data_IF_655686310287
#
_entry.id   IF_655686310287
#
_cell.length_a   1.000
_cell.length_b   1.000
_cell.length_c   1.000
_cell.angle_alpha   90.00
_cell.angle_beta   90.00
_cell.angle_gamma   90.00
#
_symmetry.space_group_name_H-M   'P 1'
#
loop_
_entity.id
_entity.type
_entity.pdbx_description
1 polymer ?
#
# COMPACT_ATOMS: atom_id res chain seq x y z
N UNK A 1 5.10 -1.04 -20.29
CA UNK A 1 6.19 -0.97 -20.42
C UNK A 1 7.05 0.45 -20.60
N UNK A 2 5.70 1.27 -20.94
CA UNK A 2 6.20 3.05 -20.39
C UNK A 2 5.90 3.02 -19.25
N UNK A 3 4.77 2.87 -18.56
CA UNK A 3 4.29 3.02 -17.31
C UNK A 3 5.21 2.07 -16.70
N UNK A 4 6.44 1.47 -16.32
CA UNK A 4 7.38 0.66 -15.51
C UNK A 4 8.47 1.43 -15.77
N UNK A 5 8.45 2.34 -17.03
CA UNK A 5 9.82 3.27 -17.14
C UNK A 5 9.57 4.47 -16.28
N UNK A 6 8.00 4.68 -16.38
CA UNK A 6 8.17 6.23 -15.82
C UNK A 6 8.34 5.91 -13.82
N UNK A 7 7.65 4.54 -13.51
CA UNK A 7 8.08 4.15 -11.93
C UNK A 7 9.48 3.79 -12.04
N UNK A 8 10.49 3.48 -12.85
CA UNK A 8 11.80 3.26 -12.32
C UNK A 8 12.42 4.86 -12.10
N UNK A 9 12.28 6.19 -13.44
CA UNK A 9 12.23 7.52 -13.12
C UNK A 9 11.95 8.45 -11.65
N UNK A 10 10.73 7.66 -11.44
CA UNK A 10 9.91 8.02 -10.11
C UNK A 10 9.86 7.26 -8.69
N UNK A 11 10.95 6.17 -9.09
CA UNK A 11 11.48 5.34 -7.53
C UNK A 11 11.96 6.18 -6.92
N UNK A 12 11.62 5.88 -5.76
CA UNK A 12 12.12 6.65 -4.35
C UNK A 12 13.02 5.62 -3.69
N UNK A 13 14.24 5.54 -3.89
CA UNK A 13 15.14 4.31 -3.16
C UNK A 13 15.23 3.03 -4.07
N UNK A 14 16.10 1.98 -3.41
CA UNK A 14 16.42 1.19 -4.12
C UNK A 14 15.49 0.42 -4.65
N UNK A 15 14.83 -0.42 -3.47
CA UNK A 15 13.70 -1.28 -3.54
C UNK A 15 12.86 -1.27 -4.45
N UNK A 16 12.29 0.05 -4.50
CA UNK A 16 11.22 0.95 -5.29
C UNK A 16 11.72 0.27 -6.80
N UNK A 17 13.20 0.98 -7.11
CA UNK A 17 13.77 0.99 -8.25
C UNK A 17 13.82 -0.25 -9.16
N UNK A 18 14.08 -1.31 -8.15
CA UNK A 18 14.20 -3.00 -8.17
C UNK A 18 13.01 -3.18 -8.32
N UNK A 19 11.97 -3.00 -8.11
CA UNK A 19 10.59 -3.70 -7.92
C UNK A 19 9.90 -3.04 -9.90
N UNK A 20 10.20 -2.10 -9.90
CA UNK A 20 10.01 -1.42 -11.38
C UNK A 20 10.99 -1.85 -12.64
N UNK A 21 12.06 -2.37 -11.76
CA UNK A 21 13.23 -2.64 -12.49
C UNK A 21 12.68 -4.23 -13.63
N UNK A 22 12.08 -4.88 -12.32
CA UNK A 22 11.42 -6.24 -12.36
C UNK A 22 10.12 -6.13 -13.08
N UNK A 23 9.19 -5.28 -13.08
CA UNK A 23 7.82 -4.85 -13.87
C UNK A 23 8.70 -4.60 -15.40
N UNK A 24 9.53 -3.73 -15.79
CA UNK A 24 9.87 -3.48 -17.00
C UNK A 24 10.54 -4.61 -17.54
N UNK A 25 10.88 -5.96 -16.68
CA UNK A 25 11.34 -7.03 -17.71
C UNK A 25 10.54 -8.35 -17.24
N UNK A 26 9.18 -8.18 -17.33
CA UNK A 26 7.90 -8.50 -17.42
C UNK A 26 7.88 -9.52 -15.96
N UNK A 27 8.22 -9.55 -15.08
CA UNK A 27 8.11 -10.82 -13.96
C UNK A 27 6.79 -11.28 -13.90
N UNK A 28 6.07 -10.17 -13.97
CA UNK A 28 4.84 -10.33 -13.64
C UNK A 28 3.94 -11.39 -14.83
N UNK A 29 4.31 -10.88 -15.91
CA UNK A 29 3.86 -11.56 -16.93
C UNK A 29 4.53 -13.09 -17.07
N UNK A 30 5.62 -13.26 -16.74
CA UNK A 30 6.18 -14.79 -16.94
C UNK A 30 5.34 -15.34 -15.66
N UNK A 31 5.22 -14.83 -14.48
CA UNK A 31 4.43 -15.76 -13.40
C UNK A 31 2.90 -15.47 -14.39
N UNK A 32 2.75 -15.03 -14.57
CA UNK A 32 0.72 -15.42 -15.14
C UNK A 32 0.86 -16.36 -16.42
N UNK A 33 1.91 -16.37 -17.26
CA UNK A 33 2.10 -16.85 -18.45
C UNK A 33 2.51 -18.80 -17.63
N UNK A 34 3.36 -18.68 -16.69
CA UNK A 34 3.27 -20.20 -16.09
C UNK A 34 2.05 -20.55 -15.83
N UNK A 35 1.32 -20.32 -14.89
CA UNK A 35 0.29 -20.51 -14.34
C UNK A 35 -0.76 -20.81 -15.64
N UNK A 36 -0.78 -19.95 -16.63
CA UNK A 36 -1.63 -20.10 -18.23
C UNK A 36 -1.65 -21.32 -18.83
N UNK A 37 -0.35 -21.41 -18.65
CA UNK A 37 0.50 -23.02 -19.55
C UNK A 37 -0.02 -24.28 -18.58
N UNK A 38 0.27 -24.35 -17.30
CA UNK A 38 -0.28 -25.46 -16.59
C UNK A 38 -1.80 -25.73 -16.92
N UNK A 39 -2.67 -24.67 -16.43
CA UNK A 39 -3.91 -24.55 -16.86
C UNK A 39 -4.00 -25.07 -18.42
N UNK A 40 -3.49 -24.10 -19.43
CA UNK A 40 -3.67 -25.19 -20.78
C UNK A 40 -3.21 -26.57 -21.01
N UNK A 41 -2.30 -26.93 -20.25
CA UNK A 41 -1.71 -28.43 -20.35
C UNK A 41 -2.67 -29.64 -19.38
N UNK A 42 -2.98 -29.19 -18.71
CA UNK A 42 -4.62 -29.48 -18.02
C UNK A 42 -5.51 -30.11 -18.78
N UNK A 43 -6.27 -28.62 -19.21
CA UNK A 43 -7.29 -28.55 -19.95
C UNK A 43 -6.84 -29.54 -21.39
N UNK A 44 -5.71 -29.68 -22.24
CA UNK A 44 -5.91 -30.28 -23.39
C UNK A 44 -5.64 -31.42 -22.81
N UNK A 45 -5.37 -32.13 -21.64
CA UNK A 45 -5.08 -33.62 -21.29
C UNK A 45 -6.11 -33.92 -21.09
N UNK A 46 -7.18 -33.05 -20.36
CA UNK A 46 -8.57 -33.22 -20.58
C UNK A 46 -9.40 -33.58 -22.00
N UNK A 47 -9.33 -33.05 -22.42
CA UNK A 47 -9.93 -32.59 -24.19
C UNK A 47 -9.42 -34.05 -24.52
N UNK A 48 -8.09 -34.26 -24.68
CA UNK A 48 -7.50 -35.90 -25.45
C UNK A 48 -8.40 -36.83 -24.40
N UNK A 49 -8.34 -37.07 -22.90
CA UNK A 49 -9.34 -37.79 -22.54
C UNK A 49 -10.57 -38.39 -22.95
N UNK A 50 -11.13 -37.14 -22.84
CA UNK A 50 -12.53 -37.35 -23.42
C UNK A 50 -12.83 -37.67 -25.00
N UNK A 51 -12.24 -37.16 -25.98
CA UNK A 51 -12.33 -36.97 -27.41
C UNK A 51 -11.94 -38.39 -27.80
N UNK A 52 -10.80 -38.66 -27.31
CA UNK A 52 -10.01 -40.19 -27.58
C UNK A 52 -10.06 -41.45 -26.67
N UNK A 53 -11.57 -41.93 -26.00
CA UNK A 53 -11.41 -42.85 -25.23
C UNK A 53 -11.00 -44.21 -25.45
N UNK A 54 -10.52 -44.27 -26.85
CA UNK A 54 -9.84 -45.83 -27.13
C UNK A 54 -8.59 -45.95 -27.54
N UNK A 55 -7.93 -44.38 -27.06
CA UNK A 55 -6.39 -44.75 -27.09
C UNK A 55 -5.98 -44.69 -25.66
N UNK A 56 -4.60 -44.96 -25.23
CA UNK A 56 -3.95 -44.76 -24.26
C UNK A 56 -3.41 -43.73 -23.83
N UNK A 57 -4.65 -43.08 -24.00
CA UNK A 57 -4.22 -41.87 -22.97
C UNK A 57 -4.65 -41.53 -21.84
N UNK A 58 -3.56 -41.53 -20.84
CA UNK A 58 -3.41 -41.81 -18.96
C UNK A 58 -4.81 -40.88 -18.76
N UNK A 59 -5.60 -41.68 -17.60
CA UNK A 59 -6.24 -41.06 -16.91
C UNK A 59 -6.18 -39.95 -15.95
N UNK A 60 -6.52 -39.07 -15.82
CA UNK A 60 -6.66 -37.92 -15.38
C UNK A 60 -6.89 -38.28 -13.67
N UNK A 61 -6.25 -38.05 -12.58
CA UNK A 61 -6.55 -38.66 -11.41
C UNK A 61 -7.14 -37.58 -11.25
N UNK A 62 -8.01 -37.47 -9.70
CA UNK A 62 -8.29 -36.21 -9.17
C UNK A 62 -7.39 -35.67 -8.36
N UNK A 63 -6.87 -36.66 -7.84
CA UNK A 63 -5.30 -36.29 -6.79
C UNK A 63 -4.18 -35.27 -8.05
N UNK A 64 -4.22 -35.25 -9.04
CA UNK A 64 -3.21 -34.60 -9.73
C UNK A 64 -3.82 -33.82 -10.38
N UNK A 65 -5.47 -33.67 -11.01
CA UNK A 65 -5.82 -32.25 -11.13
C UNK A 65 -6.30 -31.57 -9.82
N UNK A 66 -6.26 -32.04 -8.41
CA UNK A 66 -6.41 -31.62 -7.55
C UNK A 66 -4.67 -30.59 -6.85
N UNK A 67 -3.59 -30.78 -6.95
CA UNK A 67 -2.66 -30.79 -7.30
C UNK A 67 -2.59 -29.81 -8.09
N UNK A 68 -2.59 -29.95 -9.63
CA UNK A 68 -2.25 -28.77 -10.40
C UNK A 68 -3.45 -27.34 -10.03
N UNK A 69 -4.55 -27.71 -9.96
CA UNK A 69 -5.35 -26.87 -9.53
C UNK A 69 -4.67 -25.69 -8.23
N UNK A 70 -4.48 -26.63 -7.14
CA UNK A 70 -4.27 -25.88 -5.84
C UNK A 70 -2.43 -25.10 -5.70
N UNK A 71 -1.74 -25.63 -6.69
CA UNK A 71 -0.22 -25.12 -6.99
C UNK A 71 -0.87 -23.58 -7.71
N UNK A 72 -1.51 -23.43 -8.94
CA UNK A 72 -2.16 -22.35 -9.39
C UNK A 72 -2.70 -21.22 -8.67
N UNK A 73 -3.09 -21.72 -7.46
CA UNK A 73 -4.53 -20.91 -6.72
C UNK A 73 -3.15 -20.38 -5.63
N UNK A 74 -2.10 -21.10 -4.79
CA UNK A 74 -1.39 -20.71 -4.19
C UNK A 74 -0.28 -19.69 -4.71
N UNK A 75 0.22 -19.88 -6.20
CA UNK A 75 0.89 -18.82 -6.87
C UNK A 75 0.36 -17.92 -7.25
N UNK A 76 -0.95 -17.70 -7.44
CA UNK A 76 -1.93 -16.47 -7.59
C UNK A 76 -2.08 -15.99 -6.46
N UNK A 77 -2.33 -16.31 -4.97
CA UNK A 77 -2.84 -15.79 -3.99
C UNK A 77 -1.36 -15.19 -3.00
N UNK A 78 -0.38 -15.85 -3.51
CA UNK A 78 1.00 -15.17 -3.44
C UNK A 78 1.27 -13.66 -4.00
N UNK A 79 0.33 -13.72 -5.38
CA UNK A 79 0.95 -12.42 -6.24
C UNK A 79 -0.13 -12.05 -5.49
N UNK A 80 -1.33 -11.51 -5.14
CA UNK A 80 -2.43 -10.91 -4.70
C UNK A 80 -1.55 -10.26 -3.02
N UNK A 81 -0.87 -11.28 -2.38
CA UNK A 81 -0.52 -11.00 -0.68
C UNK A 81 0.82 -10.20 -1.39
N UNK A 82 1.42 -9.93 -2.15
CA UNK A 82 2.73 -9.39 -3.15
C UNK A 82 2.27 -7.61 -3.30
N UNK A 83 1.06 -7.59 -3.66
CA UNK A 83 0.78 -6.55 -4.29
C UNK A 83 0.44 -4.87 -2.85
N UNK A 84 -0.08 -5.50 -1.85
CA UNK A 84 0.16 -4.32 -1.00
C UNK A 84 1.43 -4.05 -0.27
N UNK A 85 2.60 -4.65 -0.26
CA UNK A 85 3.75 -4.43 -0.31
C UNK A 85 4.51 -3.48 -1.26
N UNK A 86 4.25 -3.95 -2.56
CA UNK A 86 4.61 -3.12 -3.79
C UNK A 86 3.86 -1.95 -3.88
N UNK A 87 2.90 -1.97 -3.65
CA UNK A 87 1.86 -0.52 -3.58
C UNK A 87 2.77 0.74 -2.39
N UNK A 88 2.92 -0.07 -1.46
CA UNK A 88 3.61 0.80 -0.28
C UNK A 88 5.08 1.28 -0.73
N UNK A 89 5.90 0.29 -1.65
CA UNK A 89 7.33 0.73 -2.00
C UNK A 89 7.05 1.76 -2.90
N UNK A 90 5.82 1.84 -3.83
CA UNK A 90 5.97 2.90 -5.24
C UNK A 90 5.35 3.97 -5.19
N UNK A 91 3.98 4.07 -4.14
CA UNK A 91 3.75 5.31 -3.83
C UNK A 91 3.52 5.85 -2.41
N UNK A 92 4.17 4.70 -1.61
CA UNK A 92 4.39 5.13 -0.22
C UNK A 92 3.16 5.24 0.62
N UNK A 93 3.21 5.37 2.20
CA UNK A 93 2.53 5.22 3.49
C UNK A 93 2.18 6.49 3.39
N UNK A 94 0.78 6.93 3.29
CA UNK A 94 0.19 7.96 3.63
C UNK A 94 -0.30 7.71 4.95
N UNK A 95 0.48 9.21 5.85
CA UNK A 95 0.90 8.90 7.17
C UNK A 95 -0.17 10.26 7.78
N UNK A 96 -0.96 10.30 9.02
CA UNK A 96 -1.77 11.31 9.05
C UNK A 96 -1.11 11.30 10.72
N UNK A 97 -0.18 12.63 10.93
CA UNK A 97 0.19 12.60 12.63
C UNK A 97 -0.95 13.65 13.16
N UNK A 98 -1.17 13.25 14.28
CA UNK A 98 -2.65 13.43 15.05
C UNK A 98 -2.08 13.80 16.51
N UNK A 99 -2.94 14.46 17.25
CA UNK A 99 -2.15 15.12 18.78
C UNK A 99 -3.18 16.32 19.58
N UNK A 100 -3.33 16.53 20.79
CA UNK A 100 -3.18 17.91 20.92
C UNK A 100 -2.10 19.08 20.61
N UNK A 101 -2.59 20.27 20.34
CA UNK A 101 -2.09 21.34 20.46
C UNK A 101 -0.36 21.51 21.21
N UNK A 102 0.29 21.72 20.60
CA UNK A 102 1.71 21.86 21.52
C UNK A 102 2.17 20.23 21.88
N UNK A 103 1.50 19.26 21.85
CA UNK A 103 2.06 17.62 21.95
C UNK A 103 3.56 17.72 21.35
N UNK A 104 3.97 18.85 20.35
CA UNK A 104 5.04 18.06 19.81
C UNK A 104 5.01 17.73 17.94
N UNK A 105 3.82 18.15 17.55
CA UNK A 105 3.62 17.05 16.25
C UNK A 105 4.63 18.05 15.45
N UNK A 106 4.50 19.56 15.01
CA UNK A 106 5.62 19.86 14.69
C UNK A 106 7.21 19.86 14.73
N UNK A 107 7.47 19.55 15.91
CA UNK A 107 9.03 18.95 16.43
C UNK A 107 8.76 17.53 15.50
N UNK A 108 8.08 16.45 16.02
CA UNK A 108 8.37 15.22 15.23
C UNK A 108 8.53 15.75 13.85
N UNK A 109 7.58 16.35 12.99
CA UNK A 109 7.42 16.53 11.49
C UNK A 109 8.93 17.25 11.16
N UNK A 110 9.26 18.27 11.90
CA UNK A 110 11.15 18.59 11.36
C UNK A 110 12.09 17.54 11.70
N UNK A 111 11.72 16.58 12.50
CA UNK A 111 12.62 15.44 12.63
C UNK A 111 12.77 14.61 11.61
N UNK A 112 11.17 14.05 11.29
CA UNK A 112 11.58 13.19 10.62
C UNK A 112 12.00 13.78 8.92
N UNK A 113 11.28 15.18 8.60
CA UNK A 113 12.29 15.90 7.33
C UNK A 113 13.31 16.59 7.70
N UNK A 114 14.40 16.23 8.82
CA UNK A 114 15.51 16.32 9.06
C UNK A 114 15.86 14.90 9.03
N UNK A 115 16.11 13.71 8.41
CA UNK A 115 16.33 12.50 8.48
C UNK A 115 16.45 12.46 6.92
N UNK A 116 17.56 12.54 6.37
CA UNK A 116 18.76 12.59 4.88
C UNK A 116 17.71 12.68 3.88
N UNK A 117 17.61 13.73 2.82
CA UNK A 117 16.80 13.68 1.71
C UNK A 117 15.79 13.50 2.10
N UNK A 118 14.67 14.51 2.80
CA UNK A 118 13.24 15.09 2.67
C UNK A 118 13.41 15.80 1.07
N UNK A 119 12.82 15.15 0.59
CA UNK A 119 12.40 16.03 -1.35
C UNK A 119 11.54 16.53 -1.16
N UNK A 120 11.65 17.41 -0.46
CA UNK A 120 10.19 18.39 -0.57
C UNK A 120 10.03 18.54 -2.57
N UNK A 121 9.44 17.62 -3.22
CA UNK A 121 8.97 17.73 -3.69
C UNK A 121 7.37 18.68 -4.01
N UNK A 122 6.71 19.60 -4.10
CA UNK A 122 5.53 20.26 -4.08
C UNK A 122 5.23 19.31 -5.62
N UNK A 123 4.48 18.47 -5.13
CA UNK A 123 3.80 17.96 -6.56
C UNK A 123 2.94 18.63 -6.82
N UNK A 124 3.53 19.91 -8.20
CA UNK A 124 2.08 20.30 -8.62
C UNK A 124 1.89 19.33 -9.92
N UNK A 125 0.64 19.28 -9.66
CA UNK A 125 -0.32 18.34 -10.76
C UNK A 125 -1.21 17.16 -10.15
N UNK A 126 -1.77 17.41 -9.41
CA UNK A 126 -2.71 16.59 -8.73
C UNK A 126 -3.53 17.54 -7.80
N UNK A 127 -4.79 17.87 -8.34
CA UNK A 127 -5.84 18.98 -7.84
C UNK A 127 -6.80 18.04 -7.07
N UNK A 128 -6.12 17.41 -5.82
CA UNK A 128 -7.26 17.25 -4.41
C UNK A 128 -6.67 16.85 -3.72
N UNK A 129 -5.06 16.52 -3.49
CA UNK A 129 -4.84 15.86 -2.22
C UNK A 129 -3.51 17.28 -1.68
N UNK A 130 -3.83 17.46 -0.60
CA UNK A 130 -2.86 18.33 0.37
C UNK A 130 -1.79 17.98 1.09
N UNK A 131 -0.90 17.23 0.36
CA UNK A 131 0.96 16.04 0.95
C UNK A 131 1.46 17.66 1.39
N UNK A 132 0.86 17.69 2.46
CA UNK A 132 2.18 19.11 3.54
C UNK A 132 3.77 18.24 3.18
N UNK A 133 4.25 17.15 3.30
CA UNK A 133 5.15 16.78 3.25
C UNK A 133 5.15 15.43 3.34
N UNK A 134 6.40 14.81 2.11
CA UNK A 134 6.98 13.61 1.65
C UNK A 134 8.27 13.54 2.58
N UNK A 135 8.40 12.63 3.00
CA UNK A 135 9.69 12.04 3.75
C UNK A 135 10.22 10.81 3.55
N UNK A 136 11.41 10.19 3.44
CA UNK A 136 11.77 9.02 2.48
C UNK A 136 12.58 8.24 4.25
N UNK A 137 12.07 7.14 4.72
CA UNK A 137 12.25 6.50 5.72
C UNK A 137 12.78 5.23 5.08
N UNK A 138 14.03 5.17 5.13
CA UNK A 138 14.79 3.88 4.53
C UNK A 138 14.40 4.07 3.38
N UNK A 139 13.57 2.61 3.06
CA UNK A 139 13.25 2.11 1.32
C UNK A 139 11.49 2.51 0.76
N UNK A 140 11.56 3.18 2.35
CA UNK A 140 9.74 3.48 2.13
C UNK A 140 9.34 5.05 2.18
N UNK A 141 8.66 5.65 1.32
CA UNK A 141 7.97 7.47 1.30
C UNK A 141 7.18 6.76 2.53
N UNK A 142 7.10 8.14 2.91
CA UNK A 142 5.78 8.77 4.17
C UNK A 142 5.27 9.74 3.37
N UNK A 143 4.07 10.08 3.28
CA UNK A 143 3.12 10.81 2.58
C UNK A 143 2.71 11.38 4.18
N UNK A 144 3.48 13.00 4.57
CA UNK A 144 3.17 13.41 5.80
C UNK A 144 1.70 14.01 5.91
N UNK A 145 0.58 13.95 6.24
CA UNK A 145 -0.39 14.98 6.62
C UNK A 145 -0.76 15.70 7.97
N UNK A 146 -0.36 17.15 7.91
CA UNK A 146 -0.84 17.92 8.87
C UNK A 146 -2.18 17.71 9.02
N UNK A 147 -2.87 16.94 10.45
CA UNK A 147 -4.04 17.14 10.77
C UNK A 147 -4.69 18.22 11.98
N UNK A 148 -3.54 19.57 12.15
CA UNK A 148 -3.88 20.65 12.87
C UNK A 148 -4.98 20.77 13.20
N UNK A 149 -5.66 21.47 11.80
CA UNK A 149 -7.31 21.56 11.85
C UNK A 149 -8.54 20.68 12.77
N UNK A 150 -8.08 19.22 13.30
CA UNK A 150 -9.16 18.71 14.15
C UNK A 150 -9.97 19.33 15.68
N UNK A 151 -10.10 20.56 15.53
CA UNK A 151 -10.55 21.14 16.67
C UNK A 151 -12.01 21.22 16.12
N UNK A 152 -12.65 20.83 17.41
CA UNK A 152 -14.19 21.68 16.93
C UNK A 152 -14.33 23.22 17.34
N UNK A 153 -15.21 23.21 16.01
CA UNK A 153 -14.99 24.58 16.03
C UNK A 153 -17.07 25.21 15.60
N UNK A 154 -17.37 26.15 16.17
CA UNK A 154 -18.62 26.56 16.17
C UNK A 154 -19.20 27.18 14.12
N UNK A 155 -18.07 27.27 13.20
CA UNK A 155 -18.09 28.34 12.16
C UNK A 155 -17.77 27.09 11.28
N UNK A 156 -18.76 27.04 10.22
CA UNK A 156 -19.25 25.85 9.17
C UNK A 156 -18.32 26.02 8.14
N UNK A 157 -16.87 26.74 8.15
CA UNK A 157 -16.11 26.76 7.17
C UNK A 157 -15.03 25.84 7.50
N UNK A 158 -15.23 25.90 9.13
CA UNK A 158 -13.85 24.80 9.96
C UNK A 158 -14.69 23.84 10.20
N UNK A 159 -16.15 23.55 10.21
CA UNK A 159 -16.84 22.63 10.34
C UNK A 159 -16.38 21.20 8.77
N UNK A 160 -16.40 22.05 7.99
CA UNK A 160 -15.82 20.98 6.65
C UNK A 160 -14.01 21.14 6.57
N UNK A 161 -14.06 21.97 6.95
CA UNK A 161 -12.12 21.42 7.64
C UNK A 161 -12.16 20.57 8.72
N UNK A 162 -12.46 20.23 9.30
CA UNK A 162 -12.82 19.33 10.16
C UNK A 162 -12.68 17.62 9.36
N UNK A 163 -14.32 17.65 9.05
CA UNK A 163 -14.59 16.73 8.55
C UNK A 163 -13.44 16.21 7.13
N UNK A 164 -12.87 16.92 6.83
CA UNK A 164 -11.38 16.66 5.63
C UNK A 164 -10.54 16.03 6.49
N UNK A 165 -10.06 16.41 7.16
CA UNK A 165 -9.20 15.88 8.31
C UNK A 165 -9.48 14.21 8.92
N UNK A 166 -10.56 14.62 9.36
CA UNK A 166 -11.40 13.26 9.71
C UNK A 166 -11.57 11.97 8.54
N UNK A 167 -11.60 12.61 7.44
CA UNK A 167 -11.94 11.63 6.09
C UNK A 167 -10.91 11.06 6.05
N UNK A 168 -9.36 12.20 5.75
CA UNK A 168 -8.04 11.70 5.42
C UNK A 168 -7.26 10.46 6.81
N UNK A 169 -7.99 10.84 8.19
CA UNK A 169 -7.42 9.83 9.18
C UNK A 169 -8.17 8.80 9.01
N UNK A 170 -9.33 8.15 8.07
CA UNK A 170 -10.10 7.30 7.90
C UNK A 170 -9.51 6.37 7.05
N UNK A 171 -8.71 7.76 5.92
CA UNK A 171 -8.13 7.09 4.49
C UNK A 171 -6.20 6.88 4.62
N UNK A 172 -5.85 7.04 5.69
CA UNK A 172 -4.26 7.34 6.31
C UNK A 172 -4.29 5.63 6.31
N UNK A 173 -2.86 5.21 5.91
CA UNK A 173 -2.35 3.48 6.30
C UNK A 173 -1.50 3.68 7.28
N UNK A 174 -1.23 4.65 7.99
CA UNK A 174 -0.10 4.75 9.65
C UNK A 174 -0.98 6.22 9.70
N UNK A 175 -0.67 5.85 11.35
CA UNK A 175 -1.45 6.99 12.04
C UNK A 175 -0.22 7.39 13.55
N UNK A 176 0.09 8.73 13.31
CA UNK A 176 1.03 8.50 14.59
C UNK A 176 0.42 9.33 15.30
N UNK A 177 -0.21 9.05 16.73
CA UNK A 177 -0.45 9.75 17.36
C UNK A 177 0.43 10.42 18.97
N UNK A 178 0.75 11.48 18.73
CA UNK A 178 1.85 12.10 19.48
C UNK A 178 0.55 12.84 20.73
N UNK A 179 1.54 12.22 22.18
CA UNK A 179 0.98 12.48 23.23
C UNK A 179 1.71 13.23 24.26
N UNK A 180 1.74 14.10 25.05
CA UNK A 180 2.46 14.98 26.22
C UNK A 180 2.57 13.66 27.12
N UNK A 181 3.77 13.17 27.44
CA UNK A 181 4.09 12.23 28.43
C UNK A 181 4.21 13.27 29.65
N UNK A 182 4.48 14.83 30.19
CA UNK A 182 4.37 15.69 30.83
C UNK A 182 3.09 15.56 31.82
N UNK A 183 2.01 15.07 31.41
CA UNK A 183 0.68 15.38 32.21
C UNK A 183 0.32 13.85 32.09
N UNK A 184 -0.98 13.90 32.89
CA UNK A 184 -2.01 12.90 33.02
C UNK A 184 -2.77 12.69 31.89
N UNK A 185 -3.07 11.89 31.03
CA UNK A 185 -4.13 11.53 29.92
C UNK A 185 -5.17 12.10 30.51
N UNK A 186 -5.84 13.08 29.52
CA UNK A 186 -7.26 13.84 29.66
C UNK A 186 -7.72 13.09 28.55
N UNK A 187 -9.46 13.53 28.80
CA UNK A 187 -10.79 12.62 27.91
C UNK A 187 -10.22 12.40 26.78
N UNK A 188 -10.04 13.86 25.89
CA UNK A 188 -9.69 13.76 24.57
C UNK A 188 -8.46 12.89 24.36
N UNK A 189 -7.63 12.87 24.84
CA UNK A 189 -6.36 11.67 25.00
C UNK A 189 -6.89 10.41 24.63
N UNK A 190 -8.00 10.06 25.42
CA UNK A 190 -8.33 8.83 25.59
C UNK A 190 -9.03 8.39 24.47
N UNK A 191 -9.91 9.56 23.78
CA UNK A 191 -11.13 9.50 23.16
C UNK A 191 -9.99 9.38 21.69
N UNK A 192 -9.03 10.10 21.75
CA UNK A 192 -8.10 10.04 20.03
C UNK A 192 -6.86 8.65 20.03
N UNK A 193 -7.15 8.16 21.44
CA UNK A 193 -6.62 6.62 21.09
C UNK A 193 -7.25 5.67 20.79
N UNK A 194 -8.69 5.61 21.25
CA UNK A 194 -9.44 4.75 20.71
C UNK A 194 -10.01 4.83 19.40
N UNK A 195 -9.86 5.93 18.59
CA UNK A 195 -10.35 6.15 17.39
C UNK A 195 -9.02 5.64 16.44
N UNK A 196 -7.81 5.58 17.38
CA UNK A 196 -6.68 5.38 16.26
C UNK A 196 -6.49 3.85 16.64
N UNK A 197 -6.95 3.14 17.57
CA UNK A 197 -6.90 1.69 18.06
C UNK A 197 -7.70 1.15 16.84
N UNK A 198 -6.89 -0.37 16.38
CA UNK A 198 -7.31 -1.16 15.31
C UNK A 198 -6.77 -0.74 14.07
N UNK A 199 -6.11 0.44 13.77
CA UNK A 199 -5.28 0.81 12.71
C UNK A 199 -3.90 0.51 12.57
N UNK A 200 -3.32 0.71 12.08
CA UNK A 200 -1.99 0.76 11.53
C UNK A 200 -1.51 2.58 11.77
#
# INVERSE_FOLDING_TARGET
QAEAVMDIISADGRQGAALANASLNGALARKIAAQKDALTALQAHLAAWVDFPEEDVPELSQSHLCEVLGGVEQELDALIQSYDAGAVLREGVDCAIVGKPNAGKSTLLNLLAGFDRAIVTPVAGTTRDVVEQAVQLGDVRLNLFDTAGLRQTEDEIEAEGIRRSWKKLEEAGLILAVFDGSEPPTREDLELARRCAGRP
#
